data_IF_214616670270
#
_entry.id   IF_214616670270
#
_cell.length_a   1.000
_cell.length_b   1.000
_cell.length_c   1.000
_cell.angle_alpha   90.00
_cell.angle_beta   90.00
_cell.angle_gamma   90.00
#
_symmetry.space_group_name_H-M   'P 1'
#
loop_
_entity.id
_entity.type
_entity.pdbx_description
1 polymer ?
#
# COMPACT_ATOMS: atom_id res chain seq x y z
N UNK A 1 -15.56 3.83 0.05
CA UNK A 1 -16.12 2.88 -0.15
C UNK A 1 -15.44 2.35 -1.52
N UNK A 2 -15.07 2.93 -2.42
CA UNK A 2 -14.54 2.43 -3.51
C UNK A 2 -13.65 1.04 -3.13
N UNK A 3 -12.86 0.71 -2.60
CA UNK A 3 -12.27 -1.22 -1.78
C UNK A 3 -13.13 -2.28 -1.78
N UNK A 4 -14.44 -1.71 -1.33
CA UNK A 4 -15.86 -2.52 -0.73
C UNK A 4 -16.40 -3.02 -2.10
N UNK A 5 -16.20 -2.28 -3.18
CA UNK A 5 -17.06 -2.64 -4.36
C UNK A 5 -16.30 -4.14 -5.25
N UNK A 6 -14.93 -4.18 -4.75
CA UNK A 6 -13.98 -5.53 -5.18
C UNK A 6 -14.72 -6.74 -4.52
N UNK A 7 -15.34 -8.15 -5.09
CA UNK A 7 -15.58 -9.01 -4.48
C UNK A 7 -14.53 -9.81 -4.16
N UNK A 8 -12.87 -9.19 -4.03
CA UNK A 8 -12.25 -9.99 -3.58
C UNK A 8 -11.58 -9.65 -2.20
N UNK A 9 -11.98 -8.17 -1.74
CA UNK A 9 -11.78 -7.10 -0.31
C UNK A 9 -12.46 -7.70 0.38
N UNK A 10 -12.32 -8.36 1.29
CA UNK A 10 -12.75 -9.07 2.61
C UNK A 10 -13.13 -7.75 3.03
N UNK A 11 -12.04 -7.32 3.73
CA UNK A 11 -12.14 -6.05 4.71
C UNK A 11 -11.87 -4.72 4.16
N UNK A 12 -12.56 -3.47 4.74
CA UNK A 12 -11.93 -2.55 4.29
C UNK A 12 -10.84 -1.53 5.85
N UNK A 13 -9.86 -1.11 6.39
CA UNK A 13 -9.46 -0.86 7.25
C UNK A 13 -9.13 0.60 6.94
N UNK A 14 -10.29 1.58 7.49
CA UNK A 14 -9.83 3.14 7.08
C UNK A 14 -8.68 3.47 8.58
N UNK A 15 -8.12 4.64 7.42
CA UNK A 15 -7.02 5.18 8.03
C UNK A 15 -7.17 6.76 7.65
N UNK A 16 -6.74 7.70 8.85
CA UNK A 16 -7.08 8.74 8.50
C UNK A 16 -5.90 10.06 8.45
N UNK A 17 -4.81 9.38 8.19
CA UNK A 17 -3.39 9.91 8.62
C UNK A 17 -3.79 11.20 8.49
N UNK A 18 -4.17 12.13 7.46
CA UNK A 18 -4.26 13.62 7.59
C UNK A 18 -4.82 14.32 8.87
N UNK A 19 -5.92 13.69 9.53
CA UNK A 19 -6.31 14.39 10.48
C UNK A 19 -5.31 14.03 11.58
N UNK A 20 -5.48 12.60 11.67
CA UNK A 20 -4.40 12.05 13.12
C UNK A 20 -2.95 12.97 13.19
N UNK A 21 -2.54 13.37 11.89
CA UNK A 21 -1.18 14.29 12.43
C UNK A 21 -1.67 15.89 12.70
N UNK A 22 -2.81 16.26 12.46
CA UNK A 22 -3.57 17.99 13.08
C UNK A 22 -4.26 17.56 14.04
N UNK A 23 -4.52 16.70 14.70
CA UNK A 23 -5.03 16.11 16.08
C UNK A 23 -4.46 15.50 16.56
N UNK A 24 -3.23 15.41 17.10
CA UNK A 24 -2.43 14.19 17.62
C UNK A 24 -2.95 14.19 18.96
N UNK A 25 -3.22 15.09 19.78
CA UNK A 25 -3.89 15.30 21.01
C UNK A 25 -5.14 13.89 21.23
N UNK A 26 -5.78 14.33 20.22
CA UNK A 26 -7.47 13.92 20.41
C UNK A 26 -7.22 12.71 19.84
N UNK A 27 -6.47 12.56 18.70
CA UNK A 27 -6.19 10.89 18.53
C UNK A 27 -5.61 10.10 19.06
N UNK A 28 -4.87 10.52 20.13
CA UNK A 28 -4.50 9.81 21.23
C UNK A 28 -5.39 9.59 22.68
N UNK A 29 -6.27 10.59 22.76
CA UNK A 29 -7.62 10.11 23.70
C UNK A 29 -8.25 9.37 23.49
N UNK A 30 -8.51 9.69 22.16
CA UNK A 30 -10.33 8.68 21.66
C UNK A 30 -10.22 7.74 21.07
N UNK A 31 -8.40 6.67 20.86
CA UNK A 31 -7.74 5.65 21.02
C UNK A 31 -8.06 5.17 19.57
N UNK A 32 -8.54 6.43 18.44
CA UNK A 32 -8.09 5.68 16.74
C UNK A 32 -7.53 5.06 16.38
N UNK A 33 -5.84 5.59 17.10
CA UNK A 33 -4.97 5.44 16.47
C UNK A 33 -4.63 3.62 17.41
N UNK A 34 -4.74 3.24 18.60
CA UNK A 34 -4.84 2.05 18.76
C UNK A 34 -5.74 1.20 18.46
N UNK A 35 -7.18 1.59 18.11
CA UNK A 35 -8.10 0.75 17.49
C UNK A 35 -7.39 -0.05 15.87
N UNK A 36 -6.83 1.66 14.94
CA UNK A 36 -6.21 1.27 14.10
C UNK A 36 -4.92 0.00 14.27
N UNK A 37 -4.43 -0.28 15.21
CA UNK A 37 -3.09 -0.75 15.20
C UNK A 37 -3.89 -2.04 15.59
N UNK A 38 -4.34 -2.14 16.16
CA UNK A 38 -5.32 -3.27 16.66
C UNK A 38 -5.60 -4.11 15.49
N UNK A 39 -6.60 -3.13 14.68
CA UNK A 39 -6.98 -3.97 13.51
C UNK A 39 -6.37 -3.93 11.98
N UNK A 40 -5.46 -3.56 12.46
CA UNK A 40 -3.93 -3.85 11.22
C UNK A 40 -3.47 -5.15 11.03
N UNK A 41 -3.11 -5.02 12.51
CA UNK A 41 -1.95 -6.44 13.24
C UNK A 41 -3.39 -7.78 13.44
N UNK A 42 -4.43 -7.93 13.32
CA UNK A 42 -5.38 -8.64 13.91
C UNK A 42 -4.76 -9.85 13.47
N UNK A 43 -4.55 -10.11 11.96
CA UNK A 43 -4.38 -11.12 10.86
C UNK A 43 -2.69 -11.58 10.83
N UNK A 44 -2.66 -12.25 10.73
CA UNK A 44 -1.40 -12.73 10.22
C UNK A 44 -1.52 -12.91 8.61
N UNK A 45 -0.75 -12.12 7.70
CA UNK A 45 -0.96 -12.15 6.25
C UNK A 45 0.26 -12.86 5.45
N UNK A 46 -0.37 -13.37 4.42
CA UNK A 46 0.72 -13.78 3.83
C UNK A 46 1.81 -12.96 2.99
N UNK A 47 1.39 -11.67 2.63
CA UNK A 47 2.16 -10.87 1.94
C UNK A 47 1.30 -9.31 2.44
N UNK A 48 2.26 -8.30 2.77
CA UNK A 48 1.53 -6.83 2.95
C UNK A 48 2.18 -6.07 1.80
N UNK A 49 1.55 -5.58 0.99
CA UNK A 49 1.70 -4.62 -0.39
C UNK A 49 1.51 -3.18 0.01
N UNK A 50 2.52 -2.79 -0.40
CA UNK A 50 2.50 -0.99 -0.01
C UNK A 50 2.49 -1.10 -1.77
N UNK A 51 1.28 -0.81 -2.46
CA UNK A 51 1.11 -0.08 -3.46
C UNK A 51 1.42 1.69 -3.57
N UNK A 52 1.31 2.58 -2.64
CA UNK A 52 1.22 3.93 -2.84
C UNK A 52 2.75 4.47 -2.48
N UNK A 53 3.76 3.61 -2.36
CA UNK A 53 5.08 4.31 -2.45
C UNK A 53 5.24 5.73 -1.84
N UNK A 54 4.52 5.94 -0.39
CA UNK A 54 4.83 7.13 0.25
C UNK A 54 5.16 6.49 1.43
N UNK A 55 6.25 7.75 2.35
CA UNK A 55 6.40 7.69 3.71
C UNK A 55 5.51 7.13 4.54
N UNK A 56 4.24 7.81 4.58
CA UNK A 56 3.08 7.72 5.29
C UNK A 56 2.73 6.63 5.66
N UNK A 57 2.47 6.03 4.16
CA UNK A 57 1.79 4.44 3.62
C UNK A 57 2.55 3.23 4.84
N UNK A 58 4.04 3.72 3.88
CA UNK A 58 5.03 2.84 4.56
C UNK A 58 5.25 2.98 6.23
N UNK A 59 5.30 3.74 6.73
CA UNK A 59 5.27 3.80 8.19
C UNK A 59 4.28 2.87 8.57
N UNK A 60 2.99 2.59 7.85
CA UNK A 60 1.71 2.24 8.87
C UNK A 60 1.95 0.73 8.74
N UNK A 61 2.77 0.06 7.66
CA UNK A 61 3.29 -1.28 7.57
C UNK A 61 3.33 -1.79 8.56
N UNK A 62 4.30 -1.27 9.58
CA UNK A 62 4.75 -1.82 10.55
C UNK A 62 4.19 -2.34 11.54
N UNK A 63 2.92 -1.93 11.68
CA UNK A 63 2.05 -2.43 12.15
C UNK A 63 0.89 -3.72 11.80
N UNK A 64 1.51 -4.37 10.75
CA UNK A 64 0.80 -5.11 9.90
C UNK A 64 1.58 -6.37 10.25
N UNK A 65 1.07 -7.91 10.75
CA UNK A 65 2.07 -8.73 10.77
C UNK A 65 2.04 -9.78 9.47
N UNK A 66 2.93 -9.89 8.84
CA UNK A 66 3.78 -10.42 7.75
C UNK A 66 4.73 -9.58 6.82
N UNK A 67 5.53 -10.49 6.09
CA UNK A 67 6.41 -10.05 4.90
C UNK A 67 6.11 -8.64 4.17
N UNK A 68 6.55 -7.57 4.38
CA UNK A 68 6.27 -6.56 4.09
C UNK A 68 6.91 -6.04 2.42
N UNK A 69 5.79 -5.85 0.92
CA UNK A 69 6.54 -5.79 -0.03
C UNK A 69 5.85 -4.62 -0.17
N UNK A 70 7.27 -3.62 -1.29
CA UNK A 70 7.13 -2.53 -1.74
C UNK A 70 7.97 -1.94 -3.07
N UNK A 71 7.86 -0.85 -3.44
CA UNK A 71 8.89 -0.80 -4.81
C UNK A 71 10.07 -0.60 -4.22
N UNK A 72 10.62 -0.47 -5.28
CA UNK A 72 12.61 -0.38 -4.75
C UNK A 72 12.69 0.85 -4.81
N UNK A 73 14.07 1.48 -4.79
CA UNK A 73 14.54 3.08 -4.44
C UNK A 73 14.32 4.07 -5.71
N UNK A 74 14.58 2.65 -6.93
CA UNK A 74 14.89 3.08 -8.07
C UNK A 74 13.14 3.41 -8.84
N UNK A 75 12.14 2.97 -8.00
CA UNK A 75 10.87 3.13 -8.96
C UNK A 75 9.79 3.43 -7.76
N UNK A 76 10.25 3.75 -6.40
CA UNK A 76 9.13 4.23 -5.45
C UNK A 76 9.56 5.46 -5.59
N UNK A 77 8.26 6.59 -5.43
CA UNK A 77 7.50 7.52 -5.61
C UNK A 77 8.78 8.44 -3.91
N UNK A 78 8.74 8.36 -2.66
CA UNK A 78 9.75 8.54 -1.67
C UNK A 78 10.31 7.43 -1.20
N UNK A 79 11.81 7.66 -1.44
CA UNK A 79 12.77 6.83 -1.15
C UNK A 79 12.71 6.40 -0.05
N UNK A 80 12.73 7.09 1.27
CA UNK A 80 12.52 6.90 2.71
C UNK A 80 11.78 5.80 2.74
N UNK A 81 10.10 5.28 1.63
CA UNK A 81 9.46 4.11 1.97
C UNK A 81 10.00 2.77 2.07
N UNK A 82 11.42 2.80 0.95
CA UNK A 82 12.03 1.20 0.85
C UNK A 82 12.92 1.15 2.35
N UNK A 83 12.78 2.10 3.46
CA UNK A 83 13.23 1.38 4.86
C UNK A 83 12.66 0.37 5.52
N UNK A 84 10.98 0.56 5.01
CA UNK A 84 10.16 -0.26 5.83
C UNK A 84 9.25 -1.16 4.67
N UNK A 85 10.46 -1.75 3.98
CA UNK A 85 9.75 -3.05 3.05
C UNK A 85 11.20 -4.44 3.42
N UNK A 86 10.09 -5.44 3.85
CA UNK A 86 11.17 -6.57 3.80
C UNK A 86 11.70 -6.83 2.43
N UNK A 87 11.14 -6.79 1.48
CA UNK A 87 11.51 -7.39 0.22
C UNK A 87 11.07 -6.07 -0.71
N UNK A 88 12.08 -5.54 -1.88
CA UNK A 88 12.10 -4.62 -2.26
C UNK A 88 11.46 -5.11 -4.25
N UNK A 89 10.67 -4.77 -4.89
CA UNK A 89 10.46 -5.07 -6.21
C UNK A 89 10.72 -3.89 -6.72
N UNK A 90 11.73 -3.94 -8.22
CA UNK A 90 11.45 -2.85 -9.18
C UNK A 90 10.81 -3.09 -10.43
N UNK A 91 9.92 -1.68 -10.25
CA UNK A 91 8.93 -1.65 -11.73
C UNK A 91 9.37 -0.33 -12.32
N UNK A 92 9.89 -0.57 -13.52
CA UNK A 92 10.19 0.62 -14.50
C UNK A 92 9.44 1.51 -13.92
N UNK A 93 9.72 2.91 -14.02
CA UNK A 93 8.74 4.16 -14.13
C UNK A 93 8.93 4.49 -15.58
N UNK A 94 7.82 5.72 -15.87
CA UNK A 94 7.65 6.18 -17.30
C UNK A 94 5.95 5.32 -17.82
N UNK A 95 5.75 4.34 -16.87
CA UNK A 95 4.30 3.29 -17.13
C UNK A 95 3.54 3.93 -16.58
N UNK A 96 2.24 3.75 -16.98
CA UNK A 96 0.73 3.76 -16.55
C UNK A 96 0.83 3.25 -14.74
N UNK A 97 -0.06 4.13 -14.45
CA UNK A 97 0.12 3.96 -12.57
C UNK A 97 -0.25 2.32 -12.13
N UNK A 98 -1.84 1.97 -12.84
CA UNK A 98 -2.59 0.83 -12.84
C UNK A 98 -1.50 -0.47 -13.17
N UNK A 99 -0.71 -0.32 -14.16
CA UNK A 99 0.22 -1.24 -15.03
C UNK A 99 1.33 -1.46 -14.16
N UNK A 100 1.96 0.05 -13.10
CA UNK A 100 2.92 -0.47 -12.27
C UNK A 100 2.47 -1.11 -10.93
N UNK A 101 1.72 -0.90 -10.41
CA UNK A 101 0.49 -1.38 -9.30
C UNK A 101 0.42 -3.16 -9.87
N UNK A 102 -0.17 -3.59 -11.17
CA UNK A 102 -0.09 -5.14 -11.28
C UNK A 102 0.96 -5.71 -11.68
N UNK A 103 2.43 -5.04 -11.90
CA UNK A 103 3.35 -5.69 -11.86
C UNK A 103 4.10 -6.04 -10.43
N UNK A 104 4.04 -5.06 -9.58
CA UNK A 104 4.19 -4.96 -8.27
C UNK A 104 3.88 -6.13 -7.37
N UNK A 105 2.05 -6.41 -7.65
CA UNK A 105 1.31 -7.69 -7.15
C UNK A 105 2.18 -8.91 -8.16
N UNK A 106 2.09 -9.04 -9.39
CA UNK A 106 2.73 -10.20 -9.77
C UNK A 106 4.08 -10.68 -9.03
N UNK A 107 5.03 -9.57 -8.98
CA UNK A 107 6.51 -9.85 -8.44
C UNK A 107 6.42 -10.22 -7.07
N UNK A 108 5.58 -9.89 -6.26
CA UNK A 108 5.53 -9.87 -4.60
C UNK A 108 4.49 -11.55 -4.29
N UNK A 109 3.86 -11.49 -4.91
CA UNK A 109 3.32 -12.83 -5.16
C UNK A 109 3.35 -14.02 -6.03
N UNK A 110 4.35 -13.74 -6.46
CA UNK A 110 5.04 -14.99 -7.31
C UNK A 110 4.20 -15.57 -8.68
N UNK A 111 3.20 -14.21 -8.98
CA UNK A 111 2.24 -14.75 -10.42
C UNK A 111 3.22 -13.92 -11.64
N UNK A 112 2.88 -14.88 -12.81
CA UNK A 112 3.31 -14.48 -14.31
C UNK A 112 2.59 -12.86 -14.29
N UNK A 113 3.09 -11.82 -14.31
CA UNK A 113 2.86 -10.95 -15.24
C UNK A 113 1.78 -10.80 -16.25
N UNK A 114 0.21 -11.12 -16.76
CA UNK A 114 -0.28 -11.09 -17.65
C UNK A 114 -0.08 -10.24 -19.05
N UNK A 115 0.67 -9.45 -18.99
CA UNK A 115 0.79 -8.11 -19.93
C UNK A 115 0.32 -7.14 -19.85
N UNK A 116 0.38 -5.98 -20.22
CA UNK A 116 -0.43 -4.87 -20.10
C UNK A 116 -1.87 -4.48 -20.46
N UNK A 117 -2.45 -4.02 -19.77
CA UNK A 117 -4.23 -4.15 -20.01
C UNK A 117 -3.69 -2.37 -21.28
N UNK A 118 -4.19 -2.94 -22.32
CA UNK A 118 -4.40 -2.03 -23.48
C UNK A 118 -4.62 -0.39 -23.41
N UNK A 119 -4.31 0.38 -23.66
CA UNK A 119 -4.95 2.02 -23.19
C UNK A 119 -6.37 1.98 -22.86
N UNK A 120 -6.86 2.01 -21.67
CA UNK A 120 -7.92 2.45 -21.03
C UNK A 120 -7.82 4.05 -21.49
N UNK A 121 -7.98 4.58 -22.48
CA UNK A 121 -7.83 5.68 -22.79
C UNK A 121 -8.72 6.96 -21.82
N UNK A 122 -7.93 6.97 -20.56
CA UNK A 122 -8.10 8.10 -19.93
C UNK A 122 -6.66 9.22 -20.77
N UNK A 123 -6.46 10.17 -21.27
CA UNK A 123 -5.97 11.11 -21.48
C UNK A 123 -6.11 12.11 -20.61
N UNK A 124 -4.96 12.33 -19.64
CA UNK A 124 -4.37 13.29 -18.97
C UNK A 124 -3.93 14.19 -19.92
N UNK A 125 -4.60 14.98 -20.22
CA UNK A 125 -3.95 16.59 -20.66
C UNK A 125 -4.11 17.34 -18.98
#
# INVERSE_FOLDING_TARGET
>A
EIPSWHFKVDRVIPVAIRRWRSEILKTLFNGEWSDFKKLIGERNYYAVIDAQGLFKSAFLTRYARGPVFGLNQDSVREKLACRYYDHTVNVAKGQHAVERVRQLFAKSLGYDFPGPVGDSGIDTQ
#
